data_IF_088077141124
#
_entry.id   IF_088077141124
#
_cell.length_a   1.000
_cell.length_b   1.000
_cell.length_c   1.000
_cell.angle_alpha   90.00
_cell.angle_beta   90.00
_cell.angle_gamma   90.00
#
_symmetry.space_group_name_H-M   'P 1'
#
loop_
_entity.id
_entity.type
_entity.pdbx_description
1 polymer ?
#
# COMPACT_ATOMS: atom_id res chain seq x y z
N UNK A 1 -14.25 -21.10 8.16
CA UNK A 1 -13.65 -19.88 7.91
C UNK A 1 -14.12 -18.31 8.69
N UNK A 2 -15.82 -18.52 9.06
CA UNK A 2 -15.67 -17.78 9.83
C UNK A 2 -14.97 -17.51 11.09
N UNK A 3 -14.90 -18.30 11.97
CA UNK A 3 -14.64 -18.72 13.39
C UNK A 3 -13.06 -18.27 13.55
N UNK A 4 -12.27 -18.64 12.56
CA UNK A 4 -10.89 -18.28 12.62
C UNK A 4 -11.07 -17.11 12.17
N UNK A 5 -11.55 -16.67 11.56
CA UNK A 5 -11.94 -15.08 11.27
C UNK A 5 -11.79 -13.96 12.47
N UNK A 6 -13.14 -14.52 12.97
CA UNK A 6 -13.65 -14.36 14.39
C UNK A 6 -12.09 -14.34 15.34
N UNK A 7 -11.82 -15.32 15.55
CA UNK A 7 -10.06 -15.32 16.65
C UNK A 7 -9.20 -14.24 16.23
N UNK A 8 -9.02 -14.70 14.85
CA UNK A 8 -7.75 -13.45 14.54
C UNK A 8 -8.32 -12.48 14.73
N UNK A 9 -9.63 -11.77 14.48
CA UNK A 9 -9.78 -10.67 15.16
C UNK A 9 -9.53 -10.36 16.38
N UNK A 10 -10.24 -11.05 17.09
CA UNK A 10 -10.48 -11.30 18.70
C UNK A 10 -9.05 -10.72 19.25
N UNK A 11 -7.91 -11.82 18.74
CA UNK A 11 -6.35 -11.69 18.88
C UNK A 11 -5.64 -10.39 18.65
N UNK A 12 -6.20 -9.77 17.60
CA UNK A 12 -5.87 -8.46 17.32
C UNK A 12 -6.36 -7.57 18.31
N UNK A 13 -7.74 -7.56 18.57
CA UNK A 13 -8.51 -6.37 18.89
C UNK A 13 -8.14 -6.32 20.54
N UNK A 14 -8.22 -7.20 21.10
CA UNK A 14 -8.51 -7.80 22.43
C UNK A 14 -9.97 -7.91 23.21
N UNK A 15 -10.84 -8.17 22.08
CA UNK A 15 -12.59 -8.33 21.97
C UNK A 15 -12.79 -9.06 21.28
N UNK A 16 -13.63 -10.70 22.09
CA UNK A 16 -14.05 -11.22 21.27
C UNK A 16 -15.48 -10.95 20.46
N UNK A 17 -15.36 -10.91 19.27
CA UNK A 17 -16.81 -10.52 18.82
C UNK A 17 -17.12 -11.21 17.43
N UNK A 18 -18.09 -12.12 17.28
CA UNK A 18 -18.20 -12.57 15.87
C UNK A 18 -18.49 -12.17 14.76
N UNK A 19 -17.77 -11.94 13.61
CA UNK A 19 -17.81 -11.37 12.43
C UNK A 19 -18.76 -12.70 11.94
N UNK A 20 -19.69 -12.15 10.87
CA UNK A 20 -20.36 -12.45 10.06
C UNK A 20 -19.90 -13.21 8.71
N UNK A 21 -20.59 -14.08 8.22
CA UNK A 21 -20.24 -14.21 6.95
C UNK A 21 -20.63 -13.15 5.54
N UNK A 22 -21.08 -12.91 5.62
CA UNK A 22 -21.29 -11.61 5.24
C UNK A 22 -20.39 -10.54 5.16
N UNK A 23 -19.85 -10.14 6.09
CA UNK A 23 -18.85 -9.43 6.33
C UNK A 23 -18.04 -9.70 5.50
N UNK A 24 -17.24 -11.30 6.13
CA UNK A 24 -16.23 -11.72 5.41
C UNK A 24 -15.95 -11.35 3.79
N UNK A 25 -17.01 -11.84 3.30
CA UNK A 25 -17.49 -12.03 2.18
C UNK A 25 -17.57 -10.45 1.20
N UNK A 26 -18.26 -9.75 1.78
CA UNK A 26 -18.21 -8.19 1.35
C UNK A 26 -16.69 -7.59 1.56
N UNK A 27 -15.95 -8.32 2.50
CA UNK A 27 -14.56 -7.05 2.36
C UNK A 27 -13.65 -8.27 1.68
N UNK A 28 -13.83 -9.65 1.06
CA UNK A 28 -13.14 -10.17 0.46
C UNK A 28 -13.42 -9.65 -1.08
N UNK A 29 -14.38 -9.47 -1.20
CA UNK A 29 -15.31 -8.66 -2.71
C UNK A 29 -14.72 -7.38 -2.73
N UNK A 30 -14.90 -6.48 -1.74
CA UNK A 30 -14.12 -5.13 -1.86
C UNK A 30 -12.36 -5.18 -1.81
N UNK A 31 -11.79 -5.62 -1.78
CA UNK A 31 -10.38 -6.03 -1.61
C UNK A 31 -9.89 -6.71 -2.91
N UNK A 32 -10.82 -7.53 -3.69
CA UNK A 32 -10.90 -8.08 -5.25
C UNK A 32 -10.98 -6.36 -6.05
N UNK A 33 -12.02 -5.72 -5.75
CA UNK A 33 -12.07 -5.01 -6.56
C UNK A 33 -10.94 -3.50 -6.74
N UNK A 34 -11.49 -3.04 -7.77
CA UNK A 34 -10.82 -1.41 -8.07
C UNK A 34 -10.80 -0.53 -7.19
N UNK A 35 -12.04 -0.82 -6.17
CA UNK A 35 -12.37 0.27 -5.18
C UNK A 35 -11.56 1.19 -3.98
N UNK A 36 -10.44 -0.11 -3.60
CA UNK A 36 -9.46 0.71 -2.69
C UNK A 36 -7.69 0.71 -3.61
N UNK A 37 -8.00 0.41 -4.65
CA UNK A 37 -6.58 0.51 -5.93
C UNK A 37 -5.93 -0.65 -5.10
N UNK A 38 -6.22 -1.53 -4.60
CA UNK A 38 -5.45 -2.93 -4.20
C UNK A 38 -5.50 -3.98 -5.19
N UNK A 39 -6.85 -4.16 -5.37
CA UNK A 39 -7.14 -5.58 -6.60
C UNK A 39 -6.12 -6.73 -6.25
N UNK A 40 -6.50 -7.15 -5.09
CA UNK A 40 -5.64 -8.06 -4.65
C UNK A 40 -5.95 -9.35 -5.49
N UNK A 41 -5.08 -10.21 -5.47
CA UNK A 41 -5.14 -11.81 -6.17
C UNK A 41 -5.96 -12.66 -5.42
N UNK A 42 -7.06 -12.76 -4.71
CA UNK A 42 -7.43 -13.41 -4.10
C UNK A 42 -8.35 -14.63 -5.06
N UNK A 43 -7.85 -15.66 -4.91
CA UNK A 43 -8.73 -16.90 -5.75
C UNK A 43 -9.10 -17.61 -4.73
N UNK A 44 -10.37 -18.79 -4.88
CA UNK A 44 -11.36 -19.61 -4.06
C UNK A 44 -10.90 -21.18 -4.52
N UNK A 45 -9.61 -21.96 -4.08
CA UNK A 45 -9.77 -22.87 -4.19
C UNK A 45 -9.74 -23.67 -2.75
N UNK A 46 -10.11 -25.19 -2.98
CA UNK A 46 -10.08 -26.24 -1.65
C UNK A 46 -10.98 -25.99 -0.31
N UNK A 47 -11.89 -25.25 -0.93
CA UNK A 47 -12.95 -24.19 0.47
C UNK A 47 -12.26 -23.58 1.00
N UNK A 48 -11.09 -22.74 0.22
CA UNK A 48 -10.46 -21.86 0.99
C UNK A 48 -9.95 -20.28 0.26
N UNK A 49 -9.46 -19.57 0.82
CA UNK A 49 -9.07 -18.27 0.31
C UNK A 49 -7.84 -18.58 0.23
N UNK A 50 -7.00 -17.69 -0.88
CA UNK A 50 -5.90 -17.85 -1.00
C UNK A 50 -5.63 -16.37 -2.07
N UNK A 51 -4.04 -15.60 -1.25
CA UNK A 51 -3.61 -15.12 -2.34
C UNK A 51 -2.99 -15.76 -3.81
N UNK A 52 -3.02 -15.64 -5.16
CA UNK A 52 -2.08 -16.66 -6.41
C UNK A 52 -1.14 -15.80 -6.12
N UNK A 53 -0.49 -14.73 -6.29
CA UNK A 53 0.42 -14.03 -6.06
C UNK A 53 1.13 -14.34 -4.40
N UNK A 54 1.75 -15.33 -4.16
CA UNK A 54 2.51 -15.35 -2.72
C UNK A 54 3.39 -14.02 -2.17
N UNK A 55 4.25 -13.03 -3.07
CA UNK A 55 4.52 -11.91 -3.15
C UNK A 55 3.56 -10.71 -2.88
N UNK A 56 2.60 -10.57 -3.41
CA UNK A 56 1.38 -10.00 -3.00
C UNK A 56 1.16 -9.49 -1.47
N UNK A 57 1.50 -8.04 -1.28
CA UNK A 57 1.29 -7.37 -0.24
C UNK A 57 0.24 -5.75 -0.60
N UNK A 58 -0.94 -5.79 0.44
CA UNK A 58 -2.04 -4.82 0.13
C UNK A 58 -0.95 -3.45 0.85
N UNK A 59 0.22 -3.26 1.56
CA UNK A 59 1.43 -2.63 1.65
C UNK A 59 2.28 -2.12 1.11
N UNK A 60 2.09 -2.89 -0.19
CA UNK A 60 3.25 -2.18 -1.24
C UNK A 60 2.30 -0.82 -1.98
N UNK A 61 2.65 0.14 -2.06
CA UNK A 61 2.27 1.13 -2.85
C UNK A 61 2.44 0.53 -4.21
N UNK A 62 1.51 0.55 -4.81
CA UNK A 62 1.80 0.06 -6.05
C UNK A 62 2.74 0.59 -7.04
N UNK A 63 3.86 -0.77 -7.42
CA UNK A 63 4.99 -0.47 -8.27
C UNK A 63 5.21 0.71 -9.16
N UNK A 64 3.83 0.89 -9.77
CA UNK A 64 3.54 2.00 -10.65
C UNK A 64 3.60 3.43 -10.22
N UNK A 65 2.58 3.64 -9.21
CA UNK A 65 2.69 5.13 -8.30
C UNK A 65 3.77 5.28 -7.68
N UNK A 66 4.98 4.30 -7.35
CA UNK A 66 6.16 4.25 -6.46
C UNK A 66 6.94 4.45 -7.92
N UNK A 67 7.07 4.27 -9.06
CA UNK A 67 7.72 4.75 -10.11
C UNK A 67 7.63 6.20 -11.05
N UNK A 68 5.94 6.58 -10.64
CA UNK A 68 6.01 7.87 -11.02
C UNK A 68 6.15 8.95 -9.91
N UNK A 69 6.04 8.23 -8.88
CA UNK A 69 6.64 9.33 -7.16
C UNK A 69 8.25 9.62 -7.68
N UNK A 70 8.73 8.33 -8.23
CA UNK A 70 10.53 8.39 -8.32
C UNK A 70 10.68 9.57 -9.59
N UNK A 71 10.02 9.27 -10.81
CA UNK A 71 10.14 10.22 -11.79
C UNK A 71 9.91 11.86 -11.42
N UNK A 72 8.96 11.83 -10.97
CA UNK A 72 8.50 13.35 -10.45
C UNK A 72 9.57 13.70 -9.14
N UNK A 73 10.19 13.00 -8.33
CA UNK A 73 11.20 13.38 -7.68
C UNK A 73 12.29 14.07 -8.59
N UNK A 74 12.86 12.94 -9.06
CA UNK A 74 14.05 13.11 -9.90
C UNK A 74 13.84 14.93 -10.73
N UNK A 75 13.03 14.94 -11.62
CA UNK A 75 12.71 16.06 -12.85
C UNK A 75 12.52 17.57 -11.48
N UNK A 76 11.53 17.23 -10.35
CA UNK A 76 12.08 18.01 -9.26
C UNK A 76 13.38 18.28 -9.12
N UNK A 77 13.95 17.05 -8.25
CA UNK A 77 15.63 17.59 -8.48
C UNK A 77 16.23 17.78 -9.73
N UNK A 78 16.40 17.82 -10.72
CA UNK A 78 17.26 18.11 -11.68
C UNK A 78 17.02 19.93 -11.85
N UNK A 79 15.54 20.03 -11.67
CA UNK A 79 15.28 21.82 -11.85
C UNK A 79 15.54 22.58 -10.49
N UNK A 80 16.39 21.81 -9.41
CA UNK A 80 16.04 22.57 -7.94
C UNK A 80 16.38 24.24 -7.89
N UNK A 81 17.33 24.41 -8.89
CA UNK A 81 18.09 25.57 -8.63
C UNK A 81 17.17 26.53 -9.62
N UNK A 82 16.04 25.96 -9.90
CA UNK A 82 14.87 27.46 -10.63
C UNK A 82 13.49 27.32 -9.29
N UNK A 83 13.73 26.02 -8.29
CA UNK A 83 12.53 26.04 -7.41
C UNK A 83 13.40 26.45 -6.17
N UNK A 84 12.91 28.12 -6.54
CA UNK A 84 13.37 28.75 -4.99
C UNK A 84 12.66 29.15 -4.20
N UNK A 85 12.21 28.70 -3.01
CA UNK A 85 11.52 28.39 -1.50
C UNK A 85 11.41 27.57 -0.36
N UNK A 86 11.28 27.81 0.36
CA UNK A 86 11.34 27.22 1.94
C UNK A 86 10.37 25.84 1.64
N UNK A 87 9.01 26.13 1.18
CA UNK A 87 7.97 24.76 0.66
C UNK A 87 8.99 23.64 -0.33
N UNK A 88 9.74 23.86 -0.84
CA UNK A 88 10.26 23.34 -1.77
C UNK A 88 11.01 22.13 -1.16
N UNK A 89 11.88 22.43 -0.57
CA UNK A 89 12.83 21.70 0.75
C UNK A 89 12.15 20.92 1.31
N UNK A 90 10.78 21.35 1.95
CA UNK A 90 10.12 20.23 2.58
C UNK A 90 9.24 19.22 1.77
N UNK A 91 8.91 19.66 0.90
CA UNK A 91 8.09 18.63 -0.50
C UNK A 91 8.95 17.79 -0.67
N UNK A 92 10.34 17.98 -0.93
CA UNK A 92 11.86 17.27 -1.33
C UNK A 92 11.85 16.18 -0.51
N UNK A 93 11.65 16.65 0.56
CA UNK A 93 11.97 15.83 2.17
C UNK A 93 10.89 15.04 2.22
N UNK A 94 9.85 14.99 1.68
CA UNK A 94 8.42 14.46 2.43
C UNK A 94 8.70 13.33 0.74
N UNK A 95 8.79 13.39 -0.35
CA UNK A 95 9.04 12.76 -1.85
C UNK A 95 9.94 12.25 -1.08
N UNK A 96 11.50 12.19 -0.71
CA UNK A 96 12.42 11.27 -0.57
C UNK A 96 12.23 10.41 0.45
N UNK A 97 11.56 10.18 1.30
CA UNK A 97 10.85 9.30 2.70
C UNK A 97 9.74 8.86 1.88
N UNK A 98 8.72 8.52 0.89
CA UNK A 98 7.65 8.49 0.43
C UNK A 98 8.50 7.23 -0.78
N UNK A 99 9.09 7.48 -1.92
CA UNK A 99 10.24 6.93 -2.41
C UNK A 99 11.15 5.97 -2.16
N UNK A 100 11.36 6.07 -0.86
CA UNK A 100 12.52 5.35 -0.64
C UNK A 100 13.61 5.63 -0.82
N UNK A 101 13.89 6.49 -1.50
CA UNK A 101 15.46 7.23 -2.57
C UNK A 101 15.95 8.25 -1.64
N UNK A 102 17.11 8.28 -1.01
CA UNK A 102 17.49 9.39 -0.47
C UNK A 102 18.42 10.18 -1.19
N UNK A 103 18.09 11.42 -0.53
CA UNK A 103 18.45 12.17 -1.63
C UNK A 103 20.17 12.75 -1.67
N UNK A 104 20.35 12.79 -3.39
CA UNK A 104 21.79 12.25 -3.08
C UNK A 104 22.26 13.28 -2.82
N UNK A 105 23.92 13.38 -1.74
CA UNK A 105 24.70 13.91 -1.04
C UNK A 105 25.56 13.94 -2.40
N UNK A 106 25.59 15.00 -2.55
CA UNK A 106 26.40 15.40 -4.13
C UNK A 106 26.51 14.23 -5.29
N UNK A 107 26.07 15.37 -6.60
CA UNK A 107 26.75 14.67 -7.55
C UNK A 107 27.16 15.75 -8.37
N UNK A 108 28.71 15.62 -8.60
CA UNK A 108 29.33 17.28 -8.85
C UNK A 108 28.94 17.94 -9.55
#
# INVERSE_FOLDING_TARGET
MQEVCSEALAEFRGVYKLVSERTIRDDIRVMRSEMLGFEAPIVFEDEKYYYSDPNYSIFDVSMEEKELLKEVFLMLLKEREKLTGPEVGALLKRLSDVTGEGIPHQIP
#
